data_IF_176224543028
#
_entry.id   IF_176224543028
#
_cell.length_a   1.000
_cell.length_b   1.000
_cell.length_c   1.000
_cell.angle_alpha   90.00
_cell.angle_beta   90.00
_cell.angle_gamma   90.00
#
_symmetry.space_group_name_H-M   'P 1'
#
loop_
_entity.id
_entity.type
_entity.pdbx_description
1 polymer ?
#
# COMPACT_ATOMS: atom_id res chain seq x y z
N UNK A 1 30.86 3.12 11.89
CA UNK A 1 29.48 3.19 12.24
C UNK A 1 28.99 3.95 13.39
N UNK A 2 28.18 5.17 12.94
CA UNK A 2 27.94 6.31 13.80
C UNK A 2 26.99 4.98 15.16
N UNK A 3 27.41 5.13 16.39
CA UNK A 3 26.75 4.54 17.21
C UNK A 3 25.13 4.86 17.31
N UNK A 4 24.14 4.11 16.85
CA UNK A 4 22.65 4.70 17.23
C UNK A 4 22.41 5.13 18.47
N UNK A 5 21.50 6.03 18.67
CA UNK A 5 20.96 7.12 19.97
C UNK A 5 20.59 5.45 20.84
N UNK A 6 20.02 5.63 21.71
CA UNK A 6 19.68 4.23 22.78
C UNK A 6 18.50 4.09 22.27
N UNK A 7 17.60 5.27 22.04
CA UNK A 7 16.22 5.24 21.35
C UNK A 7 15.67 4.36 20.32
N UNK A 8 16.93 4.76 18.94
CA UNK A 8 16.55 4.62 17.74
C UNK A 8 17.13 2.91 17.46
N UNK A 9 18.05 2.52 18.31
CA UNK A 9 18.10 0.86 18.33
C UNK A 9 17.16 -0.07 18.78
N UNK A 10 16.07 0.62 19.99
CA UNK A 10 15.13 -0.25 19.54
C UNK A 10 13.83 -0.32 19.05
N UNK A 11 13.86 1.43 18.66
CA UNK A 11 12.59 1.75 17.46
C UNK A 11 12.74 1.09 15.92
N UNK A 12 14.31 0.39 15.70
CA UNK A 12 14.24 -0.18 14.77
C UNK A 12 14.40 -1.62 14.92
N UNK A 13 14.11 -2.22 16.05
CA UNK A 13 13.55 -3.50 16.33
C UNK A 13 11.65 -3.15 16.15
N UNK A 14 10.84 -2.17 16.57
CA UNK A 14 9.76 -1.85 16.69
C UNK A 14 9.54 -1.89 15.18
N UNK A 15 10.38 -1.24 14.15
CA UNK A 15 10.10 -1.39 12.68
C UNK A 15 10.23 -2.38 12.42
N UNK A 16 11.06 -3.16 12.79
CA UNK A 16 11.37 -4.91 12.24
C UNK A 16 9.73 -5.73 12.52
N UNK A 17 9.55 -5.29 13.50
CA UNK A 17 8.10 -6.19 14.31
C UNK A 17 7.05 -5.39 12.80
N UNK A 18 7.21 -4.21 12.77
CA UNK A 18 6.09 -3.87 12.03
C UNK A 18 5.97 -4.22 10.87
N UNK A 19 7.00 -4.52 10.07
CA UNK A 19 7.00 -5.54 9.30
C UNK A 19 6.58 -6.74 8.54
N UNK A 20 6.13 -7.40 9.86
CA UNK A 20 5.29 -8.71 9.44
C UNK A 20 4.30 -8.09 9.54
N UNK A 21 3.60 -6.97 9.76
CA UNK A 21 2.02 -6.73 9.77
C UNK A 21 1.86 -6.50 8.26
N UNK A 22 2.75 -5.87 7.74
CA UNK A 22 2.50 -5.37 5.77
C UNK A 22 1.37 -5.68 5.29
N UNK A 23 1.37 -7.18 5.43
CA UNK A 23 0.75 -8.39 4.14
C UNK A 23 -0.85 -8.76 5.23
N UNK A 24 -0.34 -8.37 6.47
CA UNK A 24 -1.93 -9.00 6.99
C UNK A 24 -2.50 -7.93 8.09
N UNK A 25 -2.05 -6.96 8.10
CA UNK A 25 -3.06 -5.76 8.95
C UNK A 25 -3.82 -4.97 8.76
N UNK A 26 -4.34 -5.01 7.31
CA UNK A 26 -4.98 -3.99 6.43
C UNK A 26 -6.25 -4.39 6.73
N UNK A 27 -7.13 -3.06 6.45
CA UNK A 27 -6.91 -1.89 6.80
C UNK A 27 -6.58 -1.43 7.77
N UNK A 28 -6.25 -2.00 9.13
CA UNK A 28 -5.58 -1.33 9.87
C UNK A 28 -3.52 -0.71 9.58
N UNK A 29 -2.85 -0.18 10.15
CA UNK A 29 -1.79 0.37 10.40
C UNK A 29 -0.90 -0.74 10.40
N UNK A 30 0.26 -0.85 9.76
CA UNK A 30 1.04 -2.12 10.42
C UNK A 30 2.40 -1.56 11.14
N UNK A 31 1.19 -1.89 12.56
CA UNK A 31 2.84 -1.09 14.23
C UNK A 31 3.25 -2.18 14.35
N UNK A 32 4.34 -2.03 15.19
CA UNK A 32 5.59 -2.74 15.85
C UNK A 32 5.73 -1.94 17.10
N UNK A 33 5.88 -2.98 18.26
CA UNK A 33 5.80 -2.10 19.21
C UNK A 33 7.10 -3.25 20.47
N UNK A 34 7.87 -2.86 20.97
CA UNK A 34 9.10 -3.66 21.47
C UNK A 34 8.96 -3.26 23.01
N UNK A 35 8.81 -3.41 24.13
CA UNK A 35 8.54 -3.46 25.44
C UNK A 35 10.35 -4.04 25.98
N UNK A 36 11.00 -3.06 26.66
CA UNK A 36 12.56 -2.84 27.31
C UNK A 36 12.77 -2.52 28.50
N UNK A 37 12.74 -3.83 29.37
CA UNK A 37 12.75 -3.43 30.93
C UNK A 37 14.40 -3.47 31.12
N UNK A 38 15.37 -2.69 31.75
CA UNK A 38 16.89 -3.12 32.14
C UNK A 38 17.36 -3.16 30.73
N UNK A 39 17.27 -2.66 29.71
CA UNK A 39 18.07 -2.61 28.42
C UNK A 39 18.16 -4.05 27.62
N UNK A 40 16.90 -4.60 28.73
CA UNK A 40 16.98 -5.89 27.76
C UNK A 40 15.57 -5.98 27.20
N UNK A 41 14.83 -6.71 25.76
CA UNK A 41 13.79 -6.82 25.26
C UNK A 41 13.27 -8.03 26.01
N UNK A 42 12.23 -7.18 26.73
CA UNK A 42 11.20 -8.36 27.32
C UNK A 42 9.37 -8.50 26.53
N UNK A 43 9.38 -7.73 25.64
CA UNK A 43 8.12 -8.42 24.65
C UNK A 43 7.66 -7.67 23.57
N UNK A 44 7.67 -8.28 22.65
CA UNK A 44 7.50 -7.86 21.12
C UNK A 44 6.60 -8.22 20.66
N UNK A 45 5.84 -6.82 19.64
CA UNK A 45 4.33 -7.34 19.11
C UNK A 45 4.14 -6.86 17.94
N UNK A 46 3.34 -7.36 16.93
CA UNK A 46 3.18 -6.69 15.84
C UNK A 46 1.25 -6.19 15.25
N UNK A 47 0.83 -5.69 14.40
CA UNK A 47 -0.64 -5.55 14.64
C UNK A 47 -1.11 -6.87 14.22
N UNK A 48 -1.85 -7.39 14.54
CA UNK A 48 -2.93 -8.35 13.76
C UNK A 48 -3.39 -8.15 12.46
N UNK A 49 -4.02 -8.77 12.05
CA UNK A 49 -5.21 -9.08 11.04
C UNK A 49 -6.50 -8.03 11.79
N UNK A 50 -7.09 -7.58 10.85
CA UNK A 50 -8.10 -6.09 11.47
C UNK A 50 -9.40 -6.75 12.21
N UNK A 51 -9.36 -6.64 13.38
CA UNK A 51 -10.62 -6.87 14.91
C UNK A 51 -9.57 -8.06 15.54
N UNK A 52 -8.54 -8.60 14.95
CA UNK A 52 -7.57 -8.39 16.33
C UNK A 52 -6.77 -7.47 16.97
N UNK A 53 -6.00 -8.41 17.58
CA UNK A 53 -4.76 -7.22 18.92
C UNK A 53 -4.12 -6.30 18.03
N UNK A 54 -3.61 -5.08 18.79
CA UNK A 54 -2.73 -4.47 18.23
C UNK A 54 -1.10 -4.70 18.32
N UNK A 55 0.04 -4.02 18.38
CA UNK A 55 1.08 -3.94 18.62
C UNK A 55 1.36 -4.08 20.04
N UNK A 56 0.75 -2.82 20.51
CA UNK A 56 1.00 -2.90 22.12
C UNK A 56 0.27 -3.71 22.92
N UNK A 57 -0.55 -4.61 22.64
CA UNK A 57 -1.46 -5.67 23.02
C UNK A 57 -0.55 -6.99 23.43
N UNK A 58 -0.05 -7.16 21.94
CA UNK A 58 0.71 -8.16 21.85
C UNK A 58 1.71 -8.44 22.37
N UNK A 59 2.49 -6.92 22.32
CA UNK A 59 3.96 -7.21 23.48
C UNK A 59 3.68 -7.28 24.67
N UNK A 60 2.43 -6.22 25.09
CA UNK A 60 2.33 -6.64 26.65
C UNK A 60 2.08 -7.59 27.53
N UNK A 61 1.29 -8.90 25.88
CA UNK A 61 1.19 -10.39 26.68
C UNK A 61 2.57 -10.55 26.97
N UNK A 62 3.45 -10.40 25.71
CA UNK A 62 4.63 -11.45 25.73
C UNK A 62 5.35 -11.08 26.38
N UNK A 63 5.63 -10.01 27.36
CA UNK A 63 6.39 -9.40 28.31
C UNK A 63 5.93 -9.76 29.64
N UNK A 64 3.97 -9.97 29.78
CA UNK A 64 3.25 -10.32 31.32
C UNK A 64 4.08 -9.94 31.95
N UNK A 65 4.25 -10.05 33.01
CA UNK A 65 5.15 -9.17 34.59
C UNK A 65 5.87 -8.35 34.43
N UNK A 66 6.45 -8.32 33.28
CA UNK A 66 7.84 -7.54 33.13
C UNK A 66 7.45 -6.41 32.58
N UNK A 67 5.82 -5.91 31.86
CA UNK A 67 5.63 -4.87 31.69
C UNK A 67 5.46 -3.65 32.73
N UNK A 68 5.68 -4.18 33.41
CA UNK A 68 5.48 -3.08 34.61
C UNK A 68 6.69 -2.32 34.69
N UNK A 69 6.56 -0.99 34.34
CA UNK A 69 8.18 -0.28 35.35
C UNK A 69 8.61 -0.17 33.28
N UNK A 70 8.80 -1.24 32.48
CA UNK A 70 9.11 -1.13 31.48
C UNK A 70 8.60 0.39 30.45
N UNK A 71 9.62 0.57 29.44
CA UNK A 71 9.84 1.06 27.98
C UNK A 71 9.85 0.57 26.95
N UNK A 72 8.28 1.27 26.41
CA UNK A 72 7.61 0.84 25.17
C UNK A 72 8.11 1.18 23.95
N UNK A 73 8.52 1.04 22.65
CA UNK A 73 8.55 1.86 21.74
C UNK A 73 7.46 1.26 21.01
N UNK A 74 7.11 2.05 19.92
CA UNK A 74 5.73 2.10 19.11
C UNK A 74 5.88 2.84 18.16
N UNK A 75 5.74 2.53 16.56
CA UNK A 75 5.97 2.98 15.31
C UNK A 75 5.08 3.76 15.28
N UNK A 76 4.16 3.61 15.88
CA UNK A 76 2.91 4.64 15.65
C UNK A 76 2.18 5.04 17.20
N UNK A 77 1.87 6.78 16.69
CA UNK A 77 1.28 7.07 18.21
C UNK A 77 0.27 5.66 18.58
N UNK A 78 -0.30 5.01 20.02
CA UNK A 78 -1.12 4.30 20.14
C UNK A 78 -2.85 5.20 20.50
N UNK A 79 -3.35 4.15 19.86
CA UNK A 79 -4.66 4.24 19.96
C UNK A 79 -5.64 5.06 20.73
N UNK A 80 -6.50 5.78 20.89
CA UNK A 80 -6.80 6.64 21.92
C UNK A 80 -8.79 6.43 22.31
N UNK A 81 -9.16 5.94 20.90
CA UNK A 81 -10.43 5.88 21.06
C UNK A 81 -11.39 4.20 20.85
N UNK A 82 -12.21 3.84 21.43
CA UNK A 82 -12.47 2.45 21.42
C UNK A 82 -13.30 2.26 19.70
N UNK A 83 -12.55 1.47 18.74
CA UNK A 83 -13.25 0.80 17.72
C UNK A 83 -13.57 -0.40 17.85
N UNK A 84 -12.94 -1.38 16.66
CA UNK A 84 -12.97 -3.05 17.16
C UNK A 84 -12.29 -3.25 18.28
N UNK A 85 -11.43 -2.50 18.95
CA UNK A 85 -10.53 -3.22 20.51
C UNK A 85 -10.75 -2.37 21.06
N UNK A 86 -10.26 -2.40 22.60
CA UNK A 86 -10.11 -1.43 23.62
C UNK A 86 -8.82 -0.32 23.00
N UNK A 87 -8.75 0.60 23.14
CA UNK A 87 -7.88 1.52 23.41
C UNK A 87 -6.43 1.36 23.82
N UNK A 88 -5.36 1.20 23.39
CA UNK A 88 -3.94 0.59 23.25
C UNK A 88 -3.51 1.73 24.39
N UNK A 89 -3.77 2.93 24.52
CA UNK A 89 -3.27 3.72 25.54
C UNK A 89 -3.63 3.03 26.83
N UNK A 90 -4.71 2.82 27.25
CA UNK A 90 -5.68 2.54 28.28
C UNK A 90 -4.52 1.14 28.52
N UNK A 91 -4.74 -0.06 27.71
CA UNK A 91 -3.43 -1.18 27.74
C UNK A 91 -2.58 -0.96 29.13
N UNK A 92 -1.71 0.14 28.12
CA UNK A 92 -0.44 0.56 28.55
C UNK A 92 -0.65 1.41 30.05
N UNK A 93 -1.50 1.49 30.03
CA UNK A 93 -1.54 2.62 31.59
C UNK A 93 -2.15 1.19 32.81
N UNK A 94 -2.72 0.42 32.19
CA UNK A 94 -3.26 -0.97 32.97
C UNK A 94 -2.20 -1.45 33.36
N UNK A 95 -1.03 -1.72 32.38
CA UNK A 95 0.21 -2.45 32.05
C UNK A 95 1.32 -1.75 32.64
N UNK A 96 0.68 -0.48 33.58
CA UNK A 96 2.05 0.39 34.51
C UNK A 96 3.67 0.62 33.83
N UNK A 97 3.52 0.95 32.35
CA UNK A 97 4.60 1.09 31.83
C UNK A 97 4.97 2.43 32.42
N UNK A 98 6.48 2.38 32.19
CA UNK A 98 6.99 4.03 32.83
C UNK A 98 7.45 4.66 32.11
N UNK A 99 7.67 4.44 30.54
CA UNK A 99 7.65 5.54 29.50
C UNK A 99 7.65 4.53 28.46
N UNK A 100 7.11 5.71 27.64
CA UNK A 100 6.52 5.33 25.90
C UNK A 100 7.47 5.99 25.10
N UNK A 101 8.16 5.70 23.98
CA UNK A 101 8.56 6.41 22.96
C UNK A 101 7.95 5.80 21.88
N UNK A 102 7.53 6.94 20.73
CA UNK A 102 7.06 6.70 19.85
C UNK A 102 7.24 7.26 18.18
N UNK A 103 7.35 6.27 17.33
CA UNK A 103 8.03 7.34 16.31
C UNK A 103 7.13 7.92 15.54
N UNK A 104 5.73 8.20 15.22
CA UNK A 104 5.23 9.32 14.46
C UNK A 104 3.69 9.28 14.92
N UNK A 105 3.36 10.28 14.93
CA UNK A 105 1.90 11.38 15.32
C UNK A 105 1.19 10.45 14.63
N UNK A 106 0.16 9.86 14.69
CA UNK A 106 -1.45 9.41 13.88
C UNK A 106 -2.16 10.86 13.50
N UNK A 107 -2.18 10.88 12.01
CA UNK A 107 -2.79 12.50 11.77
C UNK A 107 -4.50 11.92 11.81
N UNK A 108 -4.99 10.77 12.24
CA UNK A 108 -6.87 10.70 12.73
C UNK A 108 -7.10 11.70 13.89
N UNK A 109 -7.82 12.92 12.77
CA UNK A 109 -8.34 13.67 13.71
C UNK A 109 -9.11 12.88 15.42
N UNK A 110 -9.55 11.88 15.16
CA UNK A 110 -10.14 11.16 16.63
C UNK A 110 -8.48 10.67 17.30
N UNK A 111 -7.73 10.83 17.01
CA UNK A 111 -6.06 10.26 17.72
C UNK A 111 -5.31 11.31 17.78
N UNK A 112 -5.18 11.95 16.96
CA UNK A 112 -3.99 13.08 16.94
C UNK A 112 -3.48 13.46 18.20
N UNK A 113 -2.45 12.86 18.76
CA UNK A 113 -2.37 13.43 20.11
C UNK A 113 -2.74 13.12 21.39
N UNK A 114 -4.04 12.68 21.30
CA UNK A 114 -4.89 12.23 22.69
C UNK A 114 -4.53 10.71 23.18
N UNK A 115 -4.04 10.03 22.80
CA UNK A 115 -2.98 9.04 22.95
C UNK A 115 -2.03 9.20 24.00
N UNK A 116 -1.35 9.86 23.82
CA UNK A 116 0.06 10.54 24.18
C UNK A 116 -0.56 11.14 25.58
N UNK A 117 -1.33 12.69 25.12
CA UNK A 117 -2.21 13.55 26.46
C UNK A 117 -2.99 12.54 27.60
N UNK A 118 -3.15 11.19 27.06
CA UNK A 118 -4.12 9.99 28.42
C UNK A 118 -2.70 9.66 29.36
N UNK A 119 -1.57 8.86 28.57
CA UNK A 119 -0.31 8.24 28.97
C UNK A 119 -0.03 9.71 29.98
N UNK A 120 0.14 10.33 29.35
CA UNK A 120 1.07 11.58 30.02
C UNK A 120 0.07 11.71 30.97
N UNK A 121 -1.09 12.22 30.87
CA UNK A 121 -2.18 12.20 32.55
C UNK A 121 -2.00 11.23 33.71
N UNK A 122 -1.69 9.83 33.28
CA UNK A 122 -1.55 8.66 33.68
C UNK A 122 -0.53 8.44 33.94
N UNK A 123 0.93 9.56 34.08
CA UNK A 123 2.32 9.97 35.23
C UNK A 123 3.22 8.97 33.74
N UNK A 124 2.70 8.75 32.71
CA UNK A 124 3.86 7.96 31.42
C UNK A 124 4.82 9.19 31.47
N UNK A 125 5.81 8.84 30.93
CA UNK A 125 6.71 9.30 30.40
C UNK A 125 6.46 9.14 28.65
N UNK A 126 6.36 10.26 28.13
CA UNK A 126 6.61 10.12 26.44
C UNK A 126 7.32 11.09 25.68
N UNK A 127 8.31 10.40 24.82
CA UNK A 127 9.14 10.63 24.03
C UNK A 127 8.93 10.67 22.75
N UNK A 128 9.45 11.32 22.08
CA UNK A 128 9.61 11.25 20.38
C UNK A 128 8.88 12.93 20.12
N UNK A 129 8.98 12.98 18.51
CA UNK A 129 8.88 11.34 17.75
C UNK A 129 10.84 10.80 17.45
N UNK A 130 10.56 9.50 17.65
CA UNK A 130 11.87 8.71 16.99
C UNK A 130 11.80 7.99 16.13
N UNK A 131 12.88 8.33 14.69
CA UNK A 131 13.07 7.41 13.68
C UNK A 131 12.16 7.76 12.54
N UNK A 132 11.40 9.25 12.79
CA UNK A 132 9.86 10.01 12.20
C UNK A 132 10.02 9.17 10.76
N UNK A 133 10.76 9.58 10.07
CA UNK A 133 10.23 9.36 8.62
C UNK A 133 10.63 8.21 8.63
N UNK A 134 11.37 7.03 9.21
CA UNK A 134 11.50 5.54 8.64
C UNK A 134 9.94 4.81 8.95
N UNK A 135 9.62 5.65 10.60
CA UNK A 135 7.84 4.78 10.99
C UNK A 135 7.40 5.53 10.16
N UNK A 136 6.53 6.88 9.45
CA UNK A 136 6.04 7.23 8.43
C UNK A 136 5.59 6.37 6.99
N UNK A 137 6.97 6.18 6.78
CA UNK A 137 7.25 5.56 5.38
C UNK A 137 6.69 4.05 5.80
N UNK A 138 6.92 3.05 6.94
CA UNK A 138 6.17 1.93 7.07
C UNK A 138 4.90 2.50 6.66
N UNK A 139 4.01 3.13 7.24
CA UNK A 139 2.70 3.33 7.37
C UNK A 139 2.36 4.30 5.99
N UNK A 140 3.07 4.97 5.65
CA UNK A 140 2.55 6.10 4.30
C UNK A 140 1.38 6.32 3.88
N UNK A 141 0.67 4.79 3.05
CA UNK A 141 -0.84 4.81 2.57
C UNK A 141 -2.13 5.64 3.88
N UNK A 142 -1.19 4.62 5.43
CA UNK A 142 -2.29 4.87 6.30
C UNK A 142 -2.38 6.44 6.67
N UNK A 143 -1.11 6.90 7.03
CA UNK A 143 -1.14 8.17 6.90
C UNK A 143 -1.48 9.39 6.07
N UNK A 144 -1.56 9.08 4.96
CA UNK A 144 -2.13 9.90 4.11
C UNK A 144 -3.64 10.13 3.71
N UNK A 145 -4.32 8.74 3.69
CA UNK A 145 -5.30 8.42 3.52
C UNK A 145 -6.16 9.18 5.43
N UNK A 146 -5.67 9.06 6.41
CA UNK A 146 -5.95 9.65 7.06
C UNK A 146 -5.83 11.26 7.15
N UNK A 147 -4.97 11.46 6.60
CA UNK A 147 -4.85 13.52 6.66
C UNK A 147 -5.52 13.79 5.26
N UNK A 148 -5.92 12.69 4.32
CA UNK A 148 -6.25 13.84 2.78
C UNK A 148 -7.52 12.93 2.32
N UNK A 149 -8.26 12.05 3.38
CA UNK A 149 -9.15 11.32 1.98
C UNK A 149 -8.59 10.32 1.24
N UNK A 150 -7.79 10.52 0.72
CA UNK A 150 -7.09 10.03 -0.45
C UNK A 150 -6.04 8.38 -0.31
N UNK A 151 -6.13 7.17 -1.20
CA UNK A 151 -5.39 6.60 -0.83
C UNK A 151 -3.85 7.02 -1.69
N UNK A 152 -2.94 6.12 -0.75
CA UNK A 152 -1.57 6.47 -1.23
C UNK A 152 -1.46 5.60 -2.58
N UNK A 153 -1.22 6.52 -4.12
CA UNK A 153 -1.42 5.63 -5.06
C UNK A 153 0.66 4.97 -5.51
N UNK A 154 0.66 3.95 -5.85
CA UNK A 154 1.81 2.97 -6.69
C UNK A 154 1.10 2.84 -7.95
N UNK A 155 2.20 3.68 -8.81
CA UNK A 155 1.61 3.58 -10.51
C UNK A 155 2.95 2.89 -10.90
N UNK A 156 2.85 1.40 -10.95
CA UNK A 156 3.61 0.58 -11.78
C UNK A 156 3.52 0.36 -13.04
N UNK A 157 4.56 0.35 -13.57
CA UNK A 157 5.11 0.09 -14.98
C UNK A 157 6.21 -1.19 -15.12
N UNK A 158 6.66 -1.46 -16.25
CA UNK A 158 7.89 -2.17 -16.61
C UNK A 158 7.67 -1.99 -18.46
N UNK A 159 9.24 -1.96 -18.40
CA UNK A 159 9.93 -1.43 -19.93
C UNK A 159 10.53 -1.91 -20.26
N UNK A 160 11.36 -1.77 -21.60
CA UNK A 160 12.65 -2.09 -22.27
C UNK A 160 13.52 -1.01 -21.60
N UNK A 161 14.83 -1.21 -22.20
CA UNK A 161 15.71 -0.07 -22.16
C UNK A 161 15.44 1.25 -22.28
N UNK A 162 14.94 1.02 -24.01
CA UNK A 162 14.58 1.87 -25.03
C UNK A 162 13.22 2.59 -24.27
N UNK A 163 12.28 2.18 -23.22
CA UNK A 163 11.20 2.92 -22.62
C UNK A 163 9.82 2.27 -23.52
N UNK A 164 10.23 1.33 -23.70
CA UNK A 164 8.77 0.41 -24.26
C UNK A 164 7.94 -0.39 -23.56
N UNK A 165 7.03 -0.46 -23.86
CA UNK A 165 6.19 -1.36 -22.66
C UNK A 165 5.11 -2.52 -23.94
N UNK A 166 5.07 -2.63 -24.98
CA UNK A 166 4.53 -3.58 -25.37
C UNK A 166 5.48 -3.39 -27.17
N UNK A 167 5.17 -4.69 -27.73
CA UNK A 167 5.61 -4.37 -29.34
C UNK A 167 4.24 -4.05 -29.92
N UNK A 168 4.82 -3.09 -31.46
CA UNK A 168 3.45 -2.66 -32.22
C UNK A 168 2.30 -3.66 -32.39
N UNK A 169 2.59 -4.70 -32.47
CA UNK A 169 1.50 -5.73 -32.52
C UNK A 169 0.97 -5.91 -31.37
N UNK A 170 0.82 -5.32 -29.72
CA UNK A 170 0.65 -5.39 -28.50
C UNK A 170 1.03 -6.63 -27.62
N UNK A 171 2.18 -7.34 -28.53
CA UNK A 171 2.45 -8.66 -27.80
C UNK A 171 4.06 -7.96 -26.65
N UNK A 172 3.13 -8.08 -25.35
CA UNK A 172 4.14 -7.66 -23.81
C UNK A 172 4.46 -9.21 -22.83
N UNK A 173 4.10 -10.14 -23.29
CA UNK A 173 4.74 -11.38 -22.34
C UNK A 173 6.59 -11.89 -23.42
N UNK A 174 7.37 -12.19 -22.20
CA UNK A 174 7.79 -11.12 -20.78
C UNK A 174 8.58 -10.22 -21.30
N UNK A 175 8.36 -8.97 -20.69
CA UNK A 175 9.05 -7.63 -20.89
C UNK A 175 10.45 -7.85 -20.08
N UNK A 176 9.50 -8.29 -18.34
CA UNK A 176 10.80 -8.63 -17.33
C UNK A 176 10.98 -10.23 -16.86
N UNK A 177 12.08 -9.88 -16.39
CA UNK A 177 12.00 -11.63 -15.55
C UNK A 177 11.20 -11.78 -14.57
N UNK A 178 12.08 -13.37 -14.00
CA UNK A 178 10.53 -13.84 -12.93
C UNK A 178 10.90 -12.90 -11.41
N UNK A 179 11.93 -12.82 -11.14
CA UNK A 179 12.24 -11.89 -9.49
C UNK A 179 11.37 -11.08 -10.34
N UNK A 180 11.77 -10.04 -11.29
CA UNK A 180 10.88 -8.90 -11.11
C UNK A 180 9.05 -9.00 -10.97
N UNK A 181 8.78 -9.93 -11.53
CA UNK A 181 7.65 -10.52 -11.38
C UNK A 181 7.31 -10.73 -10.25
N UNK A 182 7.70 -11.54 -9.34
CA UNK A 182 7.89 -11.83 -8.11
C UNK A 182 7.70 -10.63 -6.99
N UNK A 183 8.64 -9.24 -7.37
CA UNK A 183 8.42 -7.85 -6.42
C UNK A 183 6.98 -7.46 -7.28
N UNK A 184 6.23 -7.91 -7.88
CA UNK A 184 4.96 -7.00 -8.34
C UNK A 184 3.88 -8.19 -7.77
N UNK A 185 3.96 -9.37 -7.51
CA UNK A 185 2.85 -9.85 -6.45
C UNK A 185 3.32 -9.01 -5.19
N UNK A 186 4.32 -9.08 -4.40
CA UNK A 186 4.58 -8.64 -3.25
C UNK A 186 3.91 -7.09 -3.23
N UNK A 187 4.19 -6.10 -4.31
CA UNK A 187 3.60 -4.82 -4.58
C UNK A 187 1.44 -5.21 -4.12
N UNK A 188 1.42 -6.03 -5.33
CA UNK A 188 0.17 -6.61 -5.04
C UNK A 188 -0.35 -7.10 -3.68
N UNK A 189 0.20 -7.90 -3.19
CA UNK A 189 0.39 -7.94 -1.54
C UNK A 189 0.10 -7.22 -0.34
N UNK A 190 0.94 -6.08 -0.73
CA UNK A 190 1.31 -4.74 0.29
C UNK A 190 -0.22 -4.00 -0.38
N UNK A 191 -0.78 -4.02 -1.30
CA UNK A 191 -1.83 -3.00 -1.72
C UNK A 191 -3.39 -3.61 -1.50
N UNK A 192 -4.28 -2.06 -0.77
CA UNK A 192 -5.67 -3.04 -0.46
C UNK A 192 -6.59 -2.98 -1.61
N UNK A 193 -5.94 -2.18 -2.99
CA UNK A 193 -6.53 -2.63 -4.22
C UNK A 193 -5.74 -2.48 -5.36
N UNK A 194 -5.89 -3.28 -6.39
CA UNK A 194 -5.02 -3.21 -7.71
C UNK A 194 -5.97 -2.93 -8.63
N UNK A 195 -5.92 -1.84 -9.08
CA UNK A 195 -6.67 -0.97 -9.99
C UNK A 195 -6.48 -1.16 -11.75
N UNK A 196 -6.51 -1.29 -12.54
CA UNK A 196 -6.57 -1.78 -14.19
C UNK A 196 -7.65 -1.49 -15.17
N UNK A 197 -7.58 -0.89 -16.09
CA UNK A 197 -8.43 -0.06 -17.25
C UNK A 197 -9.06 -1.56 -17.98
N UNK A 198 -10.14 -1.24 -18.64
CA UNK A 198 -10.77 -2.27 -19.27
C UNK A 198 -9.95 -2.75 -20.65
N UNK A 199 -8.88 -1.75 -21.05
CA UNK A 199 -8.33 -2.35 -22.24
C UNK A 199 -7.42 -3.48 -22.39
N UNK A 200 -6.53 -3.10 -20.62
CA UNK A 200 -6.09 -4.63 -20.45
C UNK A 200 -6.53 -5.57 -20.10
N UNK A 201 -7.61 -5.59 -19.68
CA UNK A 201 -8.38 -6.62 -19.46
C UNK A 201 -9.09 -7.31 -20.69
N UNK A 202 -9.33 -6.42 -22.13
CA UNK A 202 -9.66 -7.20 -23.21
C UNK A 202 -8.54 -7.78 -23.79
N UNK A 203 -6.92 -6.98 -23.85
CA UNK A 203 -6.23 -7.41 -24.48
C UNK A 203 -5.53 -8.80 -23.73
N UNK A 204 -5.26 -8.16 -22.60
CA UNK A 204 -4.43 -9.62 -22.06
C UNK A 204 -5.03 -10.49 -20.81
N UNK A 205 -6.62 -10.37 -20.81
CA UNK A 205 -7.11 -10.76 -19.82
C UNK A 205 -6.58 -11.74 -18.65
N UNK A 206 -6.14 -10.70 -17.58
CA UNK A 206 -4.86 -10.75 -16.94
C UNK A 206 -6.04 -11.24 -15.21
N UNK A 207 -5.13 -12.20 -14.66
CA UNK A 207 -5.74 -12.44 -13.17
C UNK A 207 -5.92 -11.85 -11.85
N UNK A 208 -4.72 -10.84 -12.15
CA UNK A 208 -4.83 -9.60 -11.12
C UNK A 208 -4.71 -9.94 -9.72
N UNK A 209 -4.54 -11.71 -9.30
CA UNK A 209 -4.22 -11.83 -8.07
C UNK A 209 -3.27 -11.88 -7.50
N UNK A 210 -3.22 -11.74 -6.28
CA UNK A 210 -1.19 -12.79 -5.56
C UNK A 210 -1.48 -14.19 -5.43
N UNK A 211 -0.43 -14.85 -6.16
CA UNK A 211 -0.29 -16.13 -6.25
C UNK A 211 1.29 -16.34 -5.19
N UNK A 212 0.84 -17.68 -4.66
CA UNK A 212 1.68 -17.77 -3.54
C UNK A 212 3.05 -18.08 -4.17
N UNK A 213 3.23 -19.09 -4.83
CA UNK A 213 4.98 -19.02 -5.24
C UNK A 213 4.96 -17.68 -6.09
N UNK A 214 4.99 -17.08 -6.29
CA UNK A 214 5.38 -15.63 -6.40
C UNK A 214 5.99 -15.16 -5.61
N UNK A 215 5.10 -15.01 -4.49
CA UNK A 215 5.32 -14.45 -2.83
C UNK A 215 6.95 -15.43 -2.56
N UNK A 216 6.47 -16.63 -2.84
CA UNK A 216 7.43 -17.31 -1.74
C UNK A 216 8.86 -17.18 -2.57
N UNK A 217 8.95 -16.76 -3.66
CA UNK A 217 10.26 -16.56 -4.24
C UNK A 217 10.36 -14.45 -4.21
N UNK A 218 9.71 -14.03 -3.61
CA UNK A 218 9.41 -12.89 -3.44
C UNK A 218 10.17 -12.95 -1.99
N UNK A 219 10.73 -13.85 -1.04
CA UNK A 219 10.98 -14.45 -0.09
C UNK A 219 10.47 -14.44 1.27
N UNK A 220 8.61 -14.20 1.26
CA UNK A 220 7.60 -14.19 1.79
C UNK A 220 7.52 -14.74 2.75
N UNK A 221 7.42 -15.17 3.97
CA UNK A 221 7.69 -16.68 4.98
C UNK A 221 5.72 -17.26 4.22
N UNK A 222 6.07 -18.62 4.38
CA UNK A 222 4.84 -19.46 4.26
C UNK A 222 3.84 -19.55 4.88
N UNK A 223 4.43 -19.12 6.20
CA UNK A 223 2.88 -18.40 7.69
C UNK A 223 2.31 -17.17 7.28
N UNK A 224 2.83 -16.46 6.51
CA UNK A 224 2.44 -15.23 6.10
C UNK A 224 1.25 -15.25 4.93
N UNK A 225 2.04 -16.39 3.72
CA UNK A 225 1.16 -16.67 2.43
C UNK A 225 -0.14 -16.87 3.21
N UNK A 226 -0.20 -18.02 3.94
CA UNK A 226 -1.50 -18.69 4.50
C UNK A 226 -2.54 -18.01 5.01
N UNK A 227 -1.81 -16.94 5.05
CA UNK A 227 -2.87 -15.94 6.01
C UNK A 227 -3.72 -14.59 4.96
N UNK A 228 -3.05 -14.66 3.69
CA UNK A 228 -2.74 -13.57 3.33
C UNK A 228 -4.15 -13.22 2.44
N UNK A 229 -4.80 -12.41 2.31
CA UNK A 229 -5.95 -12.03 2.15
C UNK A 229 -5.46 -11.23 0.71
N UNK A 230 -6.54 -11.68 -0.23
CA UNK A 230 -6.32 -11.14 -2.03
C UNK A 230 -6.82 -9.60 -1.71
N UNK A 231 -5.83 -8.57 -2.48
CA UNK A 231 -6.35 -7.49 -2.62
C UNK A 231 -7.51 -7.39 -3.61
N UNK A 232 -8.21 -5.65 -3.42
CA UNK A 232 -9.59 -5.74 -4.21
C UNK A 232 -8.85 -5.63 -5.34
N UNK A 233 -9.46 -6.43 -6.65
CA UNK A 233 -9.54 -6.04 -7.82
C UNK A 233 -10.29 -4.89 -8.89
N UNK A 234 -9.99 -3.59 -8.84
CA UNK A 234 -10.71 -2.97 -9.43
C UNK A 234 -10.48 -2.69 -11.14
N UNK A 235 -11.75 -2.83 -11.97
CA UNK A 235 -11.59 -2.68 -13.01
C UNK A 235 -12.44 -1.25 -13.53
N UNK A 236 -11.48 -0.26 -14.50
CA UNK A 236 -12.19 1.10 -14.57
C UNK A 236 -12.80 0.83 -15.81
N UNK A 237 -14.00 0.58 -16.22
CA UNK A 237 -14.87 0.06 -17.58
C UNK A 237 -15.66 1.04 -17.47
N UNK A 238 -15.54 2.33 -18.22
CA UNK A 238 -16.24 3.57 -18.40
C UNK A 238 -17.96 3.04 -19.00
N UNK A 239 -17.99 1.87 -20.01
CA UNK A 239 -19.03 1.99 -20.59
C UNK A 239 -19.49 0.12 -20.66
N UNK A 240 -18.99 -0.80 -19.33
CA UNK A 240 -19.37 -1.93 -19.46
C UNK A 240 -19.12 -3.18 -20.46
N UNK A 241 -17.55 -3.11 -20.59
CA UNK A 241 -17.10 -3.80 -22.10
C UNK A 241 -16.59 -5.25 -21.25
N UNK A 242 -16.86 -5.18 -20.00
CA UNK A 242 -15.79 -6.30 -19.35
C UNK A 242 -16.70 -7.72 -19.57
N UNK A 243 -16.08 -8.85 -20.00
CA UNK A 243 -16.61 -10.09 -20.50
C UNK A 243 -17.13 -10.65 -19.19
N UNK A 244 -18.45 -11.36 -18.82
CA UNK A 244 -18.71 -12.04 -18.01
C UNK A 244 -17.66 -13.52 -17.78
N UNK A 245 -16.57 -13.93 -18.57
CA UNK A 245 -16.23 -15.05 -18.09
C UNK A 245 -14.70 -14.37 -18.42
N UNK A 246 -14.47 -12.93 -17.77
CA UNK A 246 -13.23 -12.75 -17.64
C UNK A 246 -12.34 -13.36 -16.95
N UNK A 247 -10.72 -13.55 -16.92
CA UNK A 247 -10.11 -14.64 -15.88
C UNK A 247 -10.40 -14.03 -14.77
N UNK A 248 -10.10 -12.63 -14.24
CA UNK A 248 -10.08 -12.28 -13.30
C UNK A 248 -11.36 -13.01 -12.26
N UNK A 249 -12.52 -12.41 -12.81
CA UNK A 249 -13.87 -13.21 -12.21
C UNK A 249 -13.77 -14.31 -11.75
N UNK A 250 -12.66 -14.82 -12.40
CA UNK A 250 -12.82 -17.04 -11.87
C UNK A 250 -11.47 -17.07 -10.87
N UNK A 251 -10.99 -15.86 -10.46
CA UNK A 251 -9.71 -16.46 -9.36
C UNK A 251 -10.70 -15.57 -8.46
N UNK A 252 -10.16 -16.53 -6.93
CA UNK A 252 -10.29 -15.87 -5.86
C UNK A 252 -9.89 -14.35 -5.63
N UNK A 253 -10.85 -14.26 -4.41
CA UNK A 253 -10.96 -12.64 -4.43
C UNK A 253 -12.08 -11.50 -4.82
N UNK A 254 -12.20 -10.47 -4.25
CA UNK A 254 -13.21 -9.33 -4.55
C UNK A 254 -12.45 -8.86 -5.22
N UNK A 255 -13.51 -8.55 -6.53
CA UNK A 255 -13.55 -7.76 -7.89
C UNK A 255 -14.51 -6.31 -7.69
N UNK A 256 -14.50 -5.39 -8.35
CA UNK A 256 -14.79 -3.84 -8.41
C UNK A 256 -15.05 -3.63 -9.71
N UNK A 257 -16.05 -3.30 -10.39
CA UNK A 257 -15.79 -2.83 -11.88
C UNK A 257 -16.56 -1.02 -11.37
N UNK A 258 -15.51 -0.30 -11.76
CA UNK A 258 -16.43 1.29 -11.59
C UNK A 258 -16.89 1.50 -13.22
N UNK A 259 -17.64 2.38 -13.13
CA UNK A 259 -18.21 2.53 -14.43
C UNK A 259 -19.22 3.47 -14.26
N UNK A 260 -19.19 4.64 -15.65
CA UNK A 260 -20.19 5.39 -15.76
C UNK A 260 -21.75 5.45 -16.18
N UNK A 261 -22.06 3.98 -16.48
CA UNK A 261 -23.05 3.33 -16.80
C UNK A 261 -24.37 3.00 -15.44
N UNK A 262 -25.33 4.15 -15.73
CA UNK A 262 -26.45 4.46 -14.39
C UNK A 262 -27.34 3.17 -14.25
N UNK A 263 -27.43 2.60 -15.47
CA UNK A 263 -28.95 1.41 -15.70
C UNK A 263 -28.49 -0.02 -14.96
N UNK A 264 -28.91 -0.29 -14.00
CA UNK A 264 -28.62 -1.38 -13.56
C UNK A 264 -28.58 -2.59 -13.81
N UNK A 265 -29.61 -2.85 -14.82
CA UNK A 265 -29.69 -3.93 -15.59
C UNK A 265 -28.86 -4.09 -16.35
N UNK A 266 -27.92 -3.45 -17.08
CA UNK A 266 -26.70 -4.02 -17.58
C UNK A 266 -25.68 -4.51 -16.66
N UNK A 267 -25.65 -3.60 -15.63
CA UNK A 267 -24.90 -4.12 -14.09
C UNK A 267 -24.73 -5.90 -14.25
N UNK A 268 -25.90 -6.22 -14.28
CA UNK A 268 -26.49 -7.59 -13.36
C UNK A 268 -25.55 -8.66 -14.54
N UNK A 269 -25.13 -8.46 -15.32
CA UNK A 269 -24.79 -9.75 -16.23
C UNK A 269 -23.20 -10.05 -15.53
N UNK A 270 -22.70 -8.89 -15.01
CA UNK A 270 -21.08 -8.72 -14.26
C UNK A 270 -21.58 -9.21 -12.84
N UNK A 271 -22.61 -8.74 -12.47
CA UNK A 271 -23.01 -9.31 -10.80
C UNK A 271 -23.23 -10.68 -11.28
N UNK A 272 -23.91 -11.20 -11.49
CA UNK A 272 -24.34 -12.62 -12.02
C UNK A 272 -22.78 -13.45 -11.81
N UNK A 273 -21.52 -12.91 -12.56
CA UNK A 273 -20.95 -13.57 -13.16
C UNK A 273 -19.75 -13.18 -11.38
N UNK A 274 -19.83 -12.54 -10.26
CA UNK A 274 -19.34 -12.27 -9.22
C UNK A 274 -18.55 -10.88 -9.03
N UNK A 275 -18.88 -10.13 -9.79
CA UNK A 275 -18.35 -8.50 -9.42
C UNK A 275 -19.38 -7.91 -8.45
N UNK A 276 -18.75 -6.89 -7.91
CA UNK A 276 -19.55 -5.91 -7.63
C UNK A 276 -19.58 -4.61 -8.57
N UNK A 277 -20.78 -4.13 -8.84
CA UNK A 277 -20.33 -3.03 -10.06
C UNK A 277 -21.04 -1.64 -9.50
N UNK A 278 -20.33 -0.76 -9.65
CA UNK A 278 -20.57 0.85 -8.95
C UNK A 278 -20.16 1.77 -9.89
N UNK A 279 -21.23 3.11 -9.99
CA UNK A 279 -21.50 3.85 -10.54
C UNK A 279 -20.71 4.79 -10.03
N UNK A 280 -19.36 5.23 -10.80
CA UNK A 280 -18.34 6.25 -10.42
C UNK A 280 -18.53 7.49 -11.49
N UNK A 281 -18.52 8.89 -11.12
CA UNK A 281 -18.19 10.18 -12.07
C UNK A 281 -17.98 9.88 -13.38
N UNK A 282 -18.34 10.85 -13.94
CA UNK A 282 -17.19 10.59 -15.63
C UNK A 282 -16.29 12.03 -15.66
N UNK A 283 -15.44 11.48 -16.16
CA UNK A 283 -14.47 13.26 -16.49
C UNK A 283 -15.30 13.90 -18.04
N UNK A 284 -14.36 15.08 -18.23
CA UNK A 284 -15.08 15.56 -20.00
C UNK A 284 -14.81 14.65 -20.38
N UNK A 285 -14.39 13.38 -21.03
CA UNK A 285 -13.93 12.88 -21.94
C UNK A 285 -15.25 12.08 -21.92
N UNK A 286 -16.30 11.53 -20.96
CA UNK A 286 -17.07 10.60 -20.89
C UNK A 286 -16.66 9.35 -20.15
N UNK A 287 -14.86 8.89 -19.50
CA UNK A 287 -14.10 8.46 -19.01
C UNK A 287 -14.53 8.28 -16.98
N UNK A 288 -14.38 7.09 -16.50
CA UNK A 288 -14.11 7.09 -15.11
C UNK A 288 -13.61 8.16 -14.64
N UNK A 289 -13.77 9.08 -13.71
CA UNK A 289 -13.45 9.80 -12.96
C UNK A 289 -12.16 9.31 -11.83
N UNK A 290 -10.74 9.48 -12.22
CA UNK A 290 -9.86 9.10 -11.49
C UNK A 290 -9.80 9.34 -9.82
N UNK A 291 -10.49 10.95 -9.68
CA UNK A 291 -10.39 11.23 -8.04
C UNK A 291 -11.75 10.68 -7.60
N UNK A 292 -12.62 10.86 -8.18
CA UNK A 292 -14.00 9.55 -7.52
C UNK A 292 -13.56 8.39 -7.42
N UNK A 293 -12.94 7.49 -8.04
CA UNK A 293 -12.19 6.23 -7.86
C UNK A 293 -11.36 6.42 -6.79
N UNK A 294 -10.83 6.85 -6.08
CA UNK A 294 -9.88 7.50 -5.60
C UNK A 294 -10.63 7.67 -3.95
N UNK A 295 -11.74 8.57 -3.95
CA UNK A 295 -12.60 8.34 -3.08
C UNK A 295 -13.24 7.66 -2.62
N UNK A 296 -14.02 6.60 -3.54
CA UNK A 296 -14.51 5.83 -3.65
C UNK A 296 -13.61 4.17 -2.70
N UNK A 297 -12.36 4.57 -3.29
CA UNK A 297 -11.39 3.10 -2.14
C UNK A 297 -10.77 3.77 -0.79
N UNK A 298 -11.05 5.19 -1.05
CA UNK A 298 -10.57 5.70 0.33
C UNK A 298 -11.89 5.63 1.63
N UNK A 299 -13.22 5.73 1.34
CA UNK A 299 -14.20 5.20 1.55
C UNK A 299 -14.59 3.68 2.04
N UNK A 300 -13.83 2.89 1.25
CA UNK A 300 -13.49 1.03 1.52
C UNK A 300 -12.01 1.36 2.33
N UNK A 301 -12.14 2.73 2.83
CA UNK A 301 -10.56 1.99 3.71
C UNK A 301 -9.63 1.75 3.00
N UNK A 302 -9.70 1.87 1.99
CA UNK A 302 -8.10 1.30 0.73
C UNK A 302 -6.88 2.49 1.44
N UNK A 303 -5.66 1.86 2.10
CA UNK A 303 -4.92 3.13 2.32
C UNK A 303 -3.47 2.58 1.32
N UNK A 304 -3.89 2.21 0.93
CA UNK A 304 -2.55 2.28 -0.30
C UNK A 304 -3.09 1.12 -1.71
N UNK A 305 -2.81 1.96 -2.73
CA UNK A 305 -3.60 0.99 -4.17
C UNK A 305 -2.82 0.98 -5.32
N UNK A 306 -2.36 0.71 -5.84
CA UNK A 306 -1.16 -0.56 -6.85
C UNK A 306 -2.12 -0.02 -8.24
N UNK A 307 -1.93 1.00 -8.91
CA UNK A 307 -1.80 0.92 -10.26
C UNK A 307 -1.19 -0.32 -11.62
N UNK A 308 -1.71 -1.11 -11.81
CA UNK A 308 -1.39 -2.37 -12.63
C UNK A 308 -1.87 -1.87 -14.24
N UNK A 309 -1.50 -1.04 -15.45
CA UNK A 309 -2.32 -0.78 -16.38
C UNK A 309 -1.63 -0.38 -17.65
N UNK A 310 -2.16 -0.22 -18.37
CA UNK A 310 -1.20 0.02 -20.25
C UNK A 310 -1.00 1.59 -19.63
N UNK A 311 -0.13 2.03 -20.47
CA UNK A 311 -0.15 3.41 -21.05
C UNK A 311 -0.92 4.86 -20.55
N UNK A 312 -2.00 4.00 -21.66
CA UNK A 312 -2.80 5.35 -21.30
C UNK A 312 -3.52 5.75 -19.76
N UNK A 313 -4.11 4.65 -18.81
CA UNK A 313 -4.31 4.75 -18.02
C UNK A 313 -3.52 5.30 -16.85
N UNK A 314 -2.52 4.38 -17.13
CA UNK A 314 -0.78 5.04 -16.41
C UNK A 314 -0.83 6.97 -16.56
N UNK A 315 -0.51 7.01 -17.85
CA UNK A 315 -0.41 7.96 -18.01
C UNK A 315 -1.46 9.39 -17.54
N UNK A 316 -2.78 8.79 -17.19
CA UNK A 316 -3.73 9.48 -16.99
C UNK A 316 -3.99 10.18 -15.42
N UNK A 317 -3.19 8.72 -14.60
CA UNK A 317 -3.14 8.97 -13.34
C UNK A 317 -1.68 10.21 -13.03
N UNK A 318 -0.51 10.26 -13.90
CA UNK A 318 0.06 11.05 -13.77
C UNK A 318 -0.02 12.32 -14.11
N UNK A 319 -0.66 12.51 -15.17
CA UNK A 319 -1.18 13.76 -15.72
C UNK A 319 -2.45 14.80 -14.33
N UNK A 320 -3.35 13.73 -13.96
CA UNK A 320 -4.04 14.03 -12.94
C UNK A 320 -3.28 14.46 -11.20
N UNK A 321 -2.06 14.41 -11.51
CA UNK A 321 -1.13 14.37 -10.44
C UNK A 321 -1.76 13.23 -9.23
N UNK A 322 -2.26 12.26 -9.66
CA UNK A 322 -2.94 11.10 -8.72
C UNK A 322 -1.95 10.10 -8.16
N UNK A 323 -0.54 10.19 -9.24
CA UNK A 323 0.19 9.38 -8.63
C UNK A 323 1.31 9.60 -7.58
N UNK A 324 1.64 9.22 -6.27
CA UNK A 324 2.57 9.35 -5.20
C UNK A 324 3.97 8.75 -5.56
N UNK A 325 3.73 7.36 -5.97
CA UNK A 325 5.10 7.08 -6.33
C UNK A 325 4.94 5.98 -7.47
N UNK A 326 5.83 6.52 -8.42
CA UNK A 326 6.04 5.61 -9.40
C UNK A 326 7.27 4.39 -9.39
N UNK A 327 7.21 3.39 -9.56
CA UNK A 327 7.46 2.25 -9.85
C UNK A 327 8.10 1.44 -11.14
N UNK A 328 9.25 1.55 -11.70
CA UNK A 328 9.49 0.84 -13.32
C UNK A 328 10.55 -0.15 -13.11
N UNK A 329 10.12 -1.12 -13.87
CA UNK A 329 10.83 -1.92 -13.93
C UNK A 329 11.54 -2.28 -15.55
N UNK A 330 12.64 -2.26 -15.21
CA UNK A 330 13.67 -2.25 -16.48
C UNK A 330 14.20 -3.39 -17.22
N UNK A 331 14.18 -3.95 -17.97
CA UNK A 331 14.49 -4.94 -18.35
C UNK A 331 15.43 -4.59 -19.57
N UNK A 332 17.12 -5.17 -19.64
CA UNK A 332 17.91 -4.79 -20.70
C UNK A 332 17.62 -5.76 -21.94
N UNK A 333 16.38 -5.19 -22.47
CA UNK A 333 15.81 -5.68 -23.64
C UNK A 333 15.72 -4.28 -24.70
N UNK A 334 16.00 -4.09 -25.98
CA UNK A 334 15.46 -3.37 -26.79
C UNK A 334 14.41 -3.97 -27.71
N UNK A 335 13.04 -2.85 -27.89
CA UNK A 335 11.75 -3.32 -28.31
C UNK A 335 11.67 -2.90 -29.72
N UNK A 336 12.22 -1.33 -29.87
CA UNK A 336 12.55 -0.39 -31.37
C UNK A 336 11.17 1.01 -31.42
N UNK A 337 11.72 1.40 -32.46
CA UNK A 337 10.80 2.86 -32.37
C UNK A 337 9.26 2.41 -32.95
N UNK A 338 9.00 1.21 -33.43
CA UNK A 338 7.52 1.02 -33.71
C UNK A 338 6.29 0.88 -31.94
N UNK A 339 7.28 0.27 -31.43
CA UNK A 339 6.88 -0.24 -29.85
C UNK A 339 6.28 0.88 -28.99
N UNK A 340 5.48 0.37 -28.04
CA UNK A 340 4.16 1.25 -27.84
C UNK A 340 5.37 1.82 -26.66
N UNK A 341 4.97 3.13 -26.20
CA UNK A 341 5.35 3.75 -25.37
C UNK A 341 4.92 3.59 -23.54
N UNK A 342 5.85 3.98 -22.72
CA UNK A 342 5.96 3.50 -21.33
C UNK A 342 4.51 4.50 -20.91
N UNK A 343 4.79 5.55 -21.61
CA UNK A 343 3.04 6.05 -21.15
C UNK A 343 2.52 6.28 -22.53
N UNK A 344 1.60 7.18 -22.25
CA UNK A 344 0.82 8.27 -23.17
C UNK A 344 0.46 9.26 -22.44
N UNK A 345 1.04 10.66 -22.91
CA UNK A 345 1.58 11.98 -22.24
C UNK A 345 1.63 12.41 -23.70
N UNK A 346 0.60 13.41 -23.92
CA UNK A 346 0.86 14.53 -24.96
C UNK A 346 1.15 15.54 -24.70
N UNK A 347 2.94 15.68 -24.61
CA UNK A 347 3.35 16.35 -24.46
C UNK A 347 4.59 17.23 -25.49
N UNK A 348 4.43 18.32 -25.82
CA UNK A 348 4.59 19.19 -26.74
C UNK A 348 5.94 19.99 -26.70
N UNK A 349 6.10 20.52 -25.72
CA UNK A 349 6.97 20.97 -24.99
C UNK A 349 8.21 20.53 -23.71
N UNK A 350 9.40 20.75 -24.23
CA UNK A 350 10.00 20.51 -22.56
C UNK A 350 9.71 21.33 -21.36
N UNK A 351 9.25 22.35 -21.42
CA UNK A 351 8.66 23.10 -20.09
C UNK A 351 7.38 22.12 -19.33
N UNK A 352 6.59 21.15 -20.11
CA UNK A 352 5.44 20.38 -19.63
C UNK A 352 6.26 19.12 -19.29
N UNK A 353 7.72 18.76 -19.28
CA UNK A 353 8.14 17.71 -18.75
C UNK A 353 7.98 17.35 -17.46
N UNK A 354 7.52 15.86 -17.18
CA UNK A 354 7.23 15.61 -15.76
C UNK A 354 8.13 15.53 -14.90
N UNK A 355 9.46 16.47 -14.05
CA UNK A 355 10.22 15.99 -13.20
C UNK A 355 9.86 15.17 -11.98
N UNK A 356 11.26 14.22 -12.03
CA UNK A 356 10.97 12.86 -11.10
C UNK A 356 11.99 12.99 -10.24
N UNK A 357 11.56 12.99 -9.36
CA UNK A 357 13.08 12.64 -8.04
C UNK A 357 13.25 11.03 -7.82
N UNK A 358 14.08 10.44 -7.81
CA UNK A 358 14.46 9.12 -8.06
C UNK A 358 14.96 8.27 -6.77
N UNK A 359 14.43 8.20 -6.32
CA UNK A 359 14.32 7.65 -4.45
C UNK A 359 15.10 6.41 -4.45
N UNK A 360 15.46 5.37 -5.49
CA UNK A 360 16.12 4.52 -5.92
C UNK A 360 16.33 3.60 -6.89
N UNK A 361 17.66 3.12 -7.52
CA UNK A 361 17.82 2.06 -8.24
C UNK A 361 18.46 1.13 -7.48
N UNK A 362 17.76 -0.20 -7.95
CA UNK A 362 18.02 -1.48 -7.80
C UNK A 362 18.07 -2.53 -8.54
N UNK A 363 19.21 -3.52 -8.30
CA UNK A 363 18.76 -4.99 -9.11
C UNK A 363 17.81 -5.80 -8.78
N UNK A 364 17.01 -5.93 -9.88
CA UNK A 364 16.15 -7.36 -9.59
C UNK A 364 16.57 -8.40 -10.51
N UNK A 365 16.77 -9.15 -10.45
CA UNK A 365 17.61 -10.59 -10.96
C UNK A 365 18.33 -9.90 -12.17
N UNK A 366 18.01 -9.87 -13.63
CA UNK A 366 18.43 -9.70 -14.59
C UNK A 366 17.90 -7.94 -15.01
N UNK A 367 16.99 -7.49 -14.21
CA UNK A 367 16.00 -6.28 -14.21
C UNK A 367 16.51 -5.52 -13.40
N UNK A 368 16.05 -4.26 -13.82
CA UNK A 368 16.37 -3.28 -12.69
C UNK A 368 15.34 -2.14 -12.19
N UNK A 369 14.60 -2.37 -10.94
CA UNK A 369 13.81 -1.57 -10.16
C UNK A 369 14.56 0.04 -10.45
N UNK A 370 13.34 1.15 -10.48
CA UNK A 370 13.67 2.48 -10.29
C UNK A 370 12.55 2.63 -10.07
N UNK A 371 12.39 3.17 -8.67
CA UNK A 371 11.48 4.31 -7.72
C UNK A 371 11.51 5.16 -7.41
N UNK A 372 10.32 6.25 -8.06
CA UNK A 372 10.93 7.73 -7.82
C UNK A 372 9.02 8.43 -7.39
N UNK A 373 9.36 9.35 -7.60
CA UNK A 373 8.34 10.21 -6.76
C UNK A 373 7.97 11.56 -8.09
N UNK A 374 7.00 11.78 -9.00
CA UNK A 374 6.72 13.20 -9.55
C UNK A 374 7.30 13.95 -8.20
N UNK A 375 8.02 15.20 -9.08
CA UNK A 375 8.40 16.26 -8.16
C UNK A 375 6.78 17.37 -8.20
N UNK A 376 6.49 18.00 -6.62
CA UNK A 376 5.49 18.81 -6.79
C UNK A 376 4.50 17.66 -6.04
N UNK A 377 4.55 16.57 -6.11
CA UNK A 377 3.56 15.51 -5.35
C UNK A 377 3.51 15.63 -3.74
N UNK A 378 4.48 16.54 -3.28
CA UNK A 378 4.50 16.73 -1.95
C UNK A 378 3.17 17.49 -1.50
N UNK A 379 1.84 17.19 -1.37
CA UNK A 379 -0.08 17.62 -0.91
C UNK A 379 0.20 17.55 0.58
#
# INVERSE_FOLDING_TARGET
MASLAPHDQFMALALEQASYAQLSARPNPAVGCVLVKHNQVVGVGFTQQAGGPHAEVMAIRAAGDHAAGATVYVTLEPCSHYGRTAPCSLALIEARVATLVYGCQDPNPLVAGQGLAQLQAANVEVIGPVMQLECAASNRGFLQRMATNKPYVINKMAMSLDGRTAMDSGESQWITGAEARAQVHLLRAQSCAVITGIGSVLRDNPSMNVRADELALAGVPRATIERLKQPLRVVLDSHLRMPAMAKLLQQHGPVLVLTCVTDPQQHQVLVNAGAQVQVCGADEHGKVDLTDVLSILSQRQCNQVLVEAGAGLSGAFLQAGLTDHLVVYMAPKLLGSKAKALFNLPLDKMAQAYDLEIKGISQVGHDWRIDATPKGADR
#
